data_IF_589727952791
#
_entry.id   IF_589727952791
#
_cell.length_a   1.000
_cell.length_b   1.000
_cell.length_c   1.000
_cell.angle_alpha   90.00
_cell.angle_beta   90.00
_cell.angle_gamma   90.00
#
_symmetry.space_group_name_H-M   'P 1'
#
loop_
_entity.id
_entity.type
_entity.pdbx_description
1 polymer ?
#
# COMPACT_ATOMS: atom_id res chain seq x y z
N UNK A 1 -1.44 14.30 6.12
CA UNK A 1 -0.03 13.25 6.88
C UNK A 1 0.27 12.71 5.38
N UNK A 2 1.13 12.76 4.48
CA UNK A 2 1.60 12.32 3.21
C UNK A 2 2.15 10.63 3.72
N UNK A 3 1.73 10.09 3.27
CA UNK A 3 2.54 8.86 2.88
C UNK A 3 3.96 8.69 2.36
N UNK A 4 5.30 8.64 3.69
CA UNK A 4 6.79 8.58 3.50
C UNK A 4 7.21 7.23 2.28
N UNK A 5 7.18 7.76 1.39
CA UNK A 5 7.22 7.00 0.39
C UNK A 5 9.10 6.92 0.38
N UNK A 6 9.54 7.97 0.53
CA UNK A 6 11.47 7.86 0.63
C UNK A 6 11.65 6.86 1.50
N UNK A 7 10.79 6.53 3.14
CA UNK A 7 11.33 6.12 3.79
C UNK A 7 11.33 4.16 3.84
N UNK A 8 9.65 4.49 3.13
CA UNK A 8 9.68 2.53 2.55
C UNK A 8 10.73 2.19 1.68
N UNK A 9 11.19 3.06 0.51
CA UNK A 9 11.52 2.70 -0.04
C UNK A 9 13.15 2.43 0.12
N UNK A 10 13.63 3.55 1.26
CA UNK A 10 15.31 2.79 1.88
C UNK A 10 14.74 1.64 2.62
N UNK A 11 13.89 1.61 3.46
CA UNK A 11 13.96 0.13 4.39
C UNK A 11 13.66 -1.10 3.65
N UNK A 12 12.77 -0.76 2.35
CA UNK A 12 12.65 -1.85 1.49
C UNK A 12 13.95 -1.98 0.28
N UNK A 13 14.56 -1.41 -0.15
CA UNK A 13 15.76 -1.87 -1.03
C UNK A 13 16.80 -1.84 -0.93
N UNK A 14 17.19 -1.10 0.60
CA UNK A 14 18.19 -0.49 1.20
C UNK A 14 18.27 -1.80 2.57
N UNK A 15 16.96 -1.65 2.97
CA UNK A 15 17.05 -2.18 4.29
C UNK A 15 17.31 -3.74 4.27
N UNK A 16 16.40 -4.44 3.13
CA UNK A 16 15.82 -5.99 2.87
C UNK A 16 16.70 -6.23 1.96
N UNK A 17 17.14 -5.12 1.07
CA UNK A 17 17.94 -5.85 0.35
C UNK A 17 17.29 -6.44 -1.27
N UNK A 18 15.99 -6.05 -1.52
CA UNK A 18 14.80 -5.78 -2.20
C UNK A 18 15.19 -5.52 -3.86
N UNK A 19 15.32 -6.09 -4.68
CA UNK A 19 15.60 -5.16 -6.49
C UNK A 19 14.54 -4.53 -6.15
N UNK A 20 14.59 -3.53 -7.30
CA UNK A 20 13.58 -2.37 -7.68
C UNK A 20 12.06 -3.02 -7.89
N UNK A 21 12.43 -4.42 -8.72
CA UNK A 21 11.51 -5.00 -9.40
C UNK A 21 10.69 -6.29 -8.30
N UNK A 22 11.39 -6.35 -7.58
CA UNK A 22 11.20 -7.74 -5.93
C UNK A 22 10.21 -6.74 -5.30
N UNK A 23 10.27 -5.18 -4.93
CA UNK A 23 9.88 -4.30 -4.21
C UNK A 23 8.31 -3.97 -5.29
N UNK A 24 8.39 -4.08 -6.11
CA UNK A 24 6.97 -3.68 -7.24
C UNK A 24 6.50 -4.64 -7.09
N UNK A 25 7.18 -5.77 -7.00
CA UNK A 25 5.96 -7.30 -7.28
C UNK A 25 5.27 -7.54 -5.71
N UNK A 26 6.11 -6.87 -4.71
CA UNK A 26 4.79 -7.40 -3.01
C UNK A 26 3.81 -6.38 -3.18
N UNK A 27 3.04 -7.50 -2.33
CA UNK A 27 1.77 -6.58 -1.95
C UNK A 27 2.36 -5.67 -0.64
N UNK A 28 1.91 -4.26 -0.26
CA UNK A 28 2.08 -3.35 0.89
C UNK A 28 2.26 -4.54 2.11
N UNK A 29 1.55 -5.75 2.50
CA UNK A 29 1.21 -6.04 3.27
C UNK A 29 2.53 -7.04 3.65
N UNK A 30 3.19 -8.26 2.51
CA UNK A 30 3.89 -8.75 2.65
C UNK A 30 4.95 -7.96 2.48
N UNK A 31 5.53 -6.66 2.16
CA UNK A 31 6.85 -5.80 2.29
C UNK A 31 6.87 -5.49 4.11
N UNK A 32 5.57 -4.84 4.40
CA UNK A 32 5.22 -4.77 6.46
C UNK A 32 5.35 -6.07 7.10
N UNK A 33 5.30 -7.26 6.44
CA UNK A 33 5.67 -8.48 7.13
C UNK A 33 7.12 -8.43 7.08
N UNK A 34 7.63 -8.06 5.95
CA UNK A 34 9.41 -8.36 5.96
C UNK A 34 10.06 -7.24 6.77
N UNK A 35 9.80 -5.84 6.78
CA UNK A 35 10.02 -4.98 8.07
C UNK A 35 9.58 -5.23 9.10
N UNK A 36 9.34 -6.71 9.47
CA UNK A 36 9.08 -7.05 10.89
C UNK A 36 7.43 -5.90 11.56
N UNK A 37 6.96 -5.01 10.78
CA UNK A 37 5.96 -4.70 11.14
C UNK A 37 4.74 -5.82 10.94
N UNK A 38 5.52 -6.72 11.75
CA UNK A 38 3.85 -7.50 11.74
C UNK A 38 2.42 -7.22 13.09
N UNK A 39 2.69 -6.16 13.32
CA UNK A 39 1.45 -5.73 14.02
C UNK A 39 0.85 -4.06 13.73
N UNK A 40 0.90 -3.94 12.22
CA UNK A 40 0.54 -3.00 11.71
C UNK A 40 -1.16 -3.11 11.42
N UNK A 41 -1.87 -1.97 11.36
CA UNK A 41 -3.26 -2.26 11.48
C UNK A 41 -3.55 -2.90 10.24
N UNK A 42 -4.42 -4.42 10.07
CA UNK A 42 -4.75 -5.15 9.67
C UNK A 42 -4.85 -4.63 7.89
N UNK A 43 -4.43 -5.13 6.95
CA UNK A 43 -4.65 -4.28 5.34
C UNK A 43 -6.23 -4.45 5.70
N UNK A 44 -6.58 -3.23 4.62
CA UNK A 44 -7.86 -3.04 4.44
C UNK A 44 -8.58 -3.97 3.83
N UNK A 45 -9.88 -4.33 4.89
CA UNK A 45 -10.47 -5.61 4.44
C UNK A 45 -11.59 -5.10 3.16
N UNK A 46 -11.42 -6.57 2.25
CA UNK A 46 -12.59 -6.35 1.31
C UNK A 46 -14.37 -5.85 1.37
N UNK A 47 -14.37 -5.37 2.56
CA UNK A 47 -15.59 -4.82 2.81
C UNK A 47 -15.18 -3.59 3.41
N UNK A 48 -14.40 -3.05 3.92
CA UNK A 48 -14.34 -1.54 3.47
C UNK A 48 -13.49 -1.25 1.96
N UNK A 49 -12.86 -1.73 1.30
CA UNK A 49 -13.20 -1.82 -0.11
C UNK A 49 -14.04 -1.30 -0.51
N UNK A 50 -15.04 -2.09 -0.33
CA UNK A 50 -16.13 -2.03 -1.04
C UNK A 50 -17.12 -1.19 -0.61
N UNK A 51 -17.21 -0.43 0.54
CA UNK A 51 -17.44 0.62 1.37
C UNK A 51 -17.07 1.77 0.20
N UNK A 52 -15.56 1.91 0.60
CA UNK A 52 -15.17 3.11 -0.19
C UNK A 52 -15.33 3.25 -1.53
N UNK A 53 -15.35 2.08 -2.78
CA UNK A 53 -15.96 1.91 -3.81
C UNK A 53 -17.70 2.70 -3.67
N UNK A 54 -18.58 2.25 -2.92
CA UNK A 54 -19.42 3.19 -2.91
C UNK A 54 -19.61 4.24 -2.31
N UNK A 55 -18.98 4.44 -1.36
CA UNK A 55 -18.65 6.52 -1.27
C UNK A 55 -17.93 6.87 -2.31
N UNK A 56 -17.30 6.21 -2.61
CA UNK A 56 -16.40 7.45 -4.05
C UNK A 56 -16.76 6.40 -5.18
N UNK A 57 -17.51 6.61 -5.97
CA UNK A 57 -18.20 5.68 -7.32
C UNK A 57 -17.19 6.58 -8.07
N UNK A 58 -16.69 5.64 -8.89
CA UNK A 58 -15.55 6.20 -10.21
C UNK A 58 -16.32 6.93 -11.35
N UNK A 59 -17.93 7.34 -11.24
CA UNK A 59 -18.77 7.86 -11.99
C UNK A 59 -19.09 8.98 -11.64
N UNK A 60 -17.72 10.23 -11.76
CA UNK A 60 -17.60 11.42 -12.25
C UNK A 60 -17.75 11.76 -13.66
N UNK A 61 -19.35 11.33 -13.65
CA UNK A 61 -19.99 12.22 -14.84
C UNK A 61 -18.63 13.38 -15.50
N UNK A 62 -18.07 13.09 -16.59
CA UNK A 62 -17.45 14.44 -17.63
C UNK A 62 -18.85 15.45 -17.90
N UNK A 63 -18.27 16.21 -17.05
CA UNK A 63 -19.28 17.45 -16.45
C UNK A 63 -18.62 18.46 -17.04
N UNK A 64 -18.53 18.44 -18.33
CA UNK A 64 -17.38 19.63 -18.77
C UNK A 64 -17.82 21.26 -18.74
#
# INVERSE_FOLDING_TARGET
MGFDWGALMQAGIRGLGLKPTEFWALTPAELMLMLGAAGGPAPMSRARLEELARAFPDNRLDQG
#
